data_IF_271764113211
#
_entry.id   IF_271764113211
#
_cell.length_a   1.000
_cell.length_b   1.000
_cell.length_c   1.000
_cell.angle_alpha   90.00
_cell.angle_beta   90.00
_cell.angle_gamma   90.00
#
_symmetry.space_group_name_H-M   'P 1'
#
loop_
_entity.id
_entity.type
_entity.pdbx_description
1 polymer ?
#
# COMPACT_ATOMS: atom_id res chain seq x y z
N UNK A 1 6.25 46.24 -7.36
CA UNK A 1 5.79 44.28 -7.54
C UNK A 1 6.20 43.56 -6.40
N UNK A 2 5.23 43.03 -5.70
CA UNK A 2 5.22 42.69 -4.76
C UNK A 2 5.98 40.82 -5.08
N UNK A 3 6.39 40.49 -4.19
CA UNK A 3 7.39 38.99 -4.26
C UNK A 3 6.20 37.93 -5.04
N UNK A 4 5.02 38.15 -4.55
CA UNK A 4 3.60 37.17 -4.49
C UNK A 4 3.29 37.61 -5.95
N UNK A 5 3.35 38.73 -6.61
CA UNK A 5 3.19 38.70 -8.05
C UNK A 5 4.18 38.04 -9.08
N UNK A 6 5.62 37.99 -8.63
CA UNK A 6 6.28 37.97 -9.22
C UNK A 6 6.45 36.07 -8.92
N UNK A 7 5.96 35.93 -8.29
CA UNK A 7 5.67 34.49 -8.06
C UNK A 7 4.61 33.67 -8.69
N UNK A 8 3.31 34.39 -8.93
CA UNK A 8 2.13 34.14 -9.59
C UNK A 8 2.97 34.42 -11.05
N UNK A 9 3.39 35.60 -11.55
CA UNK A 9 4.28 34.91 -12.93
C UNK A 9 4.89 34.35 -13.27
N UNK A 10 6.01 33.82 -12.64
CA UNK A 10 6.71 32.68 -12.50
C UNK A 10 5.90 31.10 -12.92
N UNK A 11 4.78 31.28 -12.30
CA UNK A 11 3.84 29.63 -12.31
C UNK A 11 3.39 29.81 -13.92
N UNK A 12 2.55 30.90 -13.84
CA UNK A 12 2.18 31.20 -15.03
C UNK A 12 2.97 31.30 -16.35
N UNK A 13 4.19 31.72 -16.45
CA UNK A 13 5.28 31.23 -17.53
C UNK A 13 5.22 29.54 -18.09
N UNK A 14 5.64 29.16 -16.89
CA UNK A 14 5.75 27.74 -16.49
C UNK A 14 4.68 26.91 -17.40
N UNK A 15 3.57 27.43 -16.79
CA UNK A 15 1.91 26.65 -17.49
C UNK A 15 1.97 27.05 -19.28
N UNK A 16 2.55 28.32 -19.35
CA UNK A 16 2.49 28.65 -21.03
C UNK A 16 3.37 28.28 -21.65
N UNK A 17 4.67 27.75 -21.49
CA UNK A 17 5.77 26.77 -21.98
C UNK A 17 5.51 25.72 -22.03
N UNK A 18 4.38 25.01 -20.90
CA UNK A 18 4.37 23.89 -21.15
C UNK A 18 3.30 22.89 -22.04
N UNK A 19 2.09 23.90 -21.99
CA UNK A 19 1.28 23.85 -22.97
C UNK A 19 1.49 24.10 -24.68
N UNK A 20 2.17 24.95 -24.58
CA UNK A 20 3.13 25.60 -26.00
C UNK A 20 4.69 25.81 -26.12
N UNK A 21 5.17 24.56 -26.09
CA UNK A 21 6.37 24.61 -26.13
C UNK A 21 7.22 25.25 -27.28
N UNK A 22 8.26 26.67 -27.28
CA UNK A 22 9.10 26.74 -27.85
C UNK A 22 7.82 27.85 -29.40
N UNK A 23 6.92 28.02 -28.38
CA UNK A 23 6.33 29.21 -28.92
C UNK A 23 6.82 30.43 -28.77
N UNK A 24 6.21 30.67 -27.35
CA UNK A 24 6.56 32.26 -27.01
C UNK A 24 7.85 32.57 -26.83
N UNK A 25 8.16 33.83 -27.26
CA UNK A 25 10.00 34.62 -26.97
C UNK A 25 9.47 35.75 -26.12
N UNK A 26 10.58 36.85 -25.88
CA UNK A 26 10.56 37.64 -24.65
C UNK A 26 9.31 38.68 -25.03
N UNK A 27 8.87 38.81 -26.20
CA UNK A 27 8.37 40.02 -26.91
C UNK A 27 6.97 39.60 -26.50
N UNK A 28 6.01 38.06 -26.63
CA UNK A 28 5.33 37.81 -26.60
C UNK A 28 4.80 37.69 -25.38
N UNK A 29 5.66 37.64 -24.33
CA UNK A 29 5.64 37.34 -23.01
C UNK A 29 5.47 38.93 -22.35
N UNK A 30 6.03 39.59 -22.49
CA UNK A 30 6.15 41.15 -22.29
C UNK A 30 4.39 41.65 -22.82
N UNK A 31 4.42 41.28 -23.62
CA UNK A 31 2.73 41.76 -24.22
C UNK A 31 1.54 41.00 -23.26
N UNK A 32 1.83 39.88 -23.01
CA UNK A 32 0.87 38.39 -22.26
C UNK A 32 0.84 39.05 -21.19
N UNK A 33 1.53 39.71 -20.49
CA UNK A 33 1.56 39.79 -19.08
C UNK A 33 1.92 41.04 -18.60
N UNK A 34 2.24 41.91 -19.59
CA UNK A 34 1.31 43.78 -19.13
C UNK A 34 3.00 44.32 -19.02
N UNK A 35 4.04 43.40 -18.29
CA UNK A 35 5.51 43.62 -18.17
C UNK A 35 6.45 44.11 -18.78
N UNK A 36 7.57 44.99 -18.42
CA UNK A 36 8.23 45.35 -19.48
C UNK A 36 9.70 44.13 -19.65
N UNK A 37 10.03 44.08 -20.86
CA UNK A 37 10.64 43.04 -21.46
C UNK A 37 11.87 42.70 -20.19
N UNK A 38 12.34 43.66 -19.34
CA UNK A 38 13.47 43.60 -18.70
C UNK A 38 13.00 42.53 -17.19
N UNK A 39 11.89 43.15 -17.53
CA UNK A 39 11.14 42.11 -16.09
C UNK A 39 10.75 40.34 -16.84
N UNK A 40 10.23 40.19 -17.92
CA UNK A 40 10.20 38.63 -18.57
C UNK A 40 11.63 38.70 -18.59
N UNK A 41 12.81 38.63 -19.04
CA UNK A 41 14.51 38.28 -19.04
C UNK A 41 14.85 38.05 -17.75
N UNK A 42 14.23 38.85 -16.22
CA UNK A 42 14.79 38.59 -15.32
C UNK A 42 13.87 37.24 -14.56
N UNK A 43 13.10 36.94 -15.12
CA UNK A 43 12.17 35.65 -14.76
C UNK A 43 12.47 34.82 -14.93
N UNK A 44 12.50 34.94 -17.01
CA UNK A 44 13.00 33.43 -17.16
C UNK A 44 14.85 33.19 -16.68
N UNK A 45 15.29 34.53 -16.49
CA UNK A 45 17.18 34.08 -16.04
C UNK A 45 16.38 33.10 -14.69
N UNK A 46 15.67 33.81 -13.44
CA UNK A 46 15.23 32.83 -12.44
C UNK A 46 14.45 31.16 -12.91
N UNK A 47 13.70 31.54 -14.10
CA UNK A 47 13.36 29.96 -14.33
C UNK A 47 14.35 28.59 -14.81
N UNK A 48 15.44 29.89 -15.31
CA UNK A 48 16.45 28.98 -15.98
C UNK A 48 17.62 28.69 -14.69
N UNK A 49 17.98 29.51 -14.09
CA UNK A 49 18.71 28.83 -12.67
C UNK A 49 18.07 28.06 -12.07
N UNK A 50 16.69 27.39 -12.06
CA UNK A 50 15.70 26.75 -11.79
C UNK A 50 15.92 25.18 -12.41
N UNK A 51 16.48 25.59 -13.96
CA UNK A 51 16.82 24.39 -14.93
C UNK A 51 15.91 24.23 -15.50
N UNK A 52 14.59 24.79 -15.50
CA UNK A 52 13.11 24.54 -16.03
C UNK A 52 13.22 25.42 -17.56
N UNK A 53 13.50 25.91 -18.13
CA UNK A 53 13.33 26.84 -19.50
C UNK A 53 15.12 26.50 -20.53
N UNK A 54 14.68 26.07 -21.31
CA UNK A 54 15.52 26.23 -22.43
C UNK A 54 14.77 26.96 -23.62
N UNK A 55 16.05 27.53 -24.60
CA UNK A 55 15.78 28.75 -25.49
C UNK A 55 16.23 27.77 -27.15
N UNK A 56 15.38 27.94 -27.90
CA UNK A 56 15.12 27.48 -29.41
C UNK A 56 14.77 28.35 -30.13
N UNK A 57 15.91 28.86 -31.01
CA UNK A 57 15.11 29.46 -31.95
C UNK A 57 14.75 31.09 -31.25
N UNK A 58 15.30 31.81 -30.36
CA UNK A 58 14.66 32.97 -29.85
C UNK A 58 13.06 32.07 -28.52
N UNK A 59 12.95 31.66 -28.95
CA UNK A 59 12.07 30.94 -28.27
C UNK A 59 11.92 30.00 -27.18
N UNK A 60 10.84 29.83 -26.06
CA UNK A 60 11.55 29.67 -24.67
C UNK A 60 10.47 28.16 -24.83
N UNK A 61 10.99 26.91 -24.43
CA UNK A 61 10.19 26.06 -23.91
C UNK A 61 10.72 25.43 -22.65
N UNK A 62 9.82 24.10 -21.86
CA UNK A 62 10.53 23.49 -20.94
C UNK A 62 11.25 22.50 -21.17
N UNK A 63 12.81 22.48 -20.63
CA UNK A 63 13.84 21.25 -20.01
C UNK A 63 13.00 20.52 -19.93
N UNK A 64 12.96 18.80 -20.54
CA UNK A 64 12.24 17.96 -19.92
C UNK A 64 11.86 18.08 -18.62
N UNK A 65 10.25 18.15 -18.89
CA UNK A 65 9.29 18.45 -17.39
C UNK A 65 9.61 17.57 -16.37
N UNK A 66 10.47 18.58 -15.66
CA UNK A 66 10.30 18.56 -14.11
C UNK A 66 9.32 18.66 -12.78
N UNK A 67 8.79 19.97 -12.80
CA UNK A 67 7.96 20.67 -11.93
C UNK A 67 7.72 21.78 -11.80
N UNK A 68 6.10 21.98 -12.50
CA UNK A 68 5.39 22.81 -12.28
C UNK A 68 5.21 22.70 -10.25
N UNK A 69 5.53 24.41 -10.19
CA UNK A 69 5.54 24.35 -8.63
C UNK A 69 3.54 24.37 -8.18
N UNK A 70 3.43 23.19 -7.65
CA UNK A 70 2.31 22.87 -6.79
C UNK A 70 1.80 23.81 -5.70
N UNK A 71 1.25 24.44 -5.43
CA UNK A 71 0.68 25.09 -4.13
C UNK A 71 0.06 24.10 -3.45
N UNK A 72 0.65 23.51 -2.29
CA UNK A 72 0.19 22.59 -1.22
C UNK A 72 -0.16 23.30 -0.56
N UNK A 73 -1.54 23.19 0.23
CA UNK A 73 -2.18 23.57 1.36
C UNK A 73 -1.64 22.85 2.81
N UNK A 74 -1.19 23.30 3.81
CA UNK A 74 -0.56 22.66 5.07
C UNK A 74 -1.46 21.47 5.26
N UNK A 75 -2.89 21.20 5.63
CA UNK A 75 -3.31 19.85 5.35
C UNK A 75 -3.03 18.61 4.23
N UNK A 76 -2.83 19.31 2.77
CA UNK A 76 -2.11 18.08 1.79
C UNK A 76 -1.03 17.95 1.81
N UNK A 77 0.04 18.51 2.80
CA UNK A 77 1.60 18.61 2.63
C UNK A 77 1.64 17.69 4.00
N UNK A 78 0.82 17.64 4.91
CA UNK A 78 0.87 16.74 6.06
C UNK A 78 0.31 15.51 5.68
N UNK A 79 -0.85 15.66 4.86
CA UNK A 79 -0.97 14.04 4.62
C UNK A 79 0.06 13.61 3.36
N UNK A 80 0.41 13.99 2.49
CA UNK A 80 1.51 13.47 1.46
C UNK A 80 2.59 13.37 2.89
N UNK A 81 3.18 13.90 3.65
CA UNK A 81 4.24 13.36 4.67
C UNK A 81 3.81 12.37 5.41
N UNK A 82 2.85 11.95 6.12
CA UNK A 82 2.42 10.99 6.64
C UNK A 82 2.20 9.52 5.76
N UNK A 83 1.72 9.82 4.74
CA UNK A 83 1.81 8.48 3.71
C UNK A 83 2.49 8.35 3.50
N UNK A 84 3.69 9.17 3.00
CA UNK A 84 5.18 9.03 2.32
C UNK A 84 5.68 8.23 3.39
N UNK A 85 6.10 8.89 4.49
CA UNK A 85 6.66 8.11 5.93
C UNK A 85 6.41 6.50 6.35
N UNK A 86 5.06 6.58 6.06
CA UNK A 86 4.36 5.58 6.29
C UNK A 86 4.58 4.48 5.67
N UNK A 87 4.01 4.57 4.55
CA UNK A 87 4.79 3.63 3.21
C UNK A 87 6.60 3.32 3.04
N UNK A 88 6.79 4.17 3.01
CA UNK A 88 8.42 4.47 3.25
C UNK A 88 9.13 3.27 4.36
N UNK A 89 8.12 3.36 5.33
CA UNK A 89 8.81 2.23 6.43
C UNK A 89 7.84 1.26 6.67
N UNK A 90 6.82 0.53 5.21
CA UNK A 90 6.03 -0.44 5.19
C UNK A 90 6.55 -1.07 3.81
N UNK A 91 6.85 -0.12 2.95
CA UNK A 91 6.93 -0.87 1.44
C UNK A 91 8.63 -1.45 1.38
N UNK A 92 9.19 -1.48 2.30
CA UNK A 92 10.63 -1.64 2.35
C UNK A 92 11.71 -0.77 1.17
N UNK A 93 12.74 -1.03 0.97
CA UNK A 93 13.74 -0.47 0.25
C UNK A 93 13.37 0.00 -0.64
N UNK A 94 12.40 -0.66 -1.91
CA UNK A 94 12.23 0.10 -2.86
C UNK A 94 11.48 0.95 -3.06
N UNK A 95 11.14 1.57 -2.59
CA UNK A 95 10.24 3.28 -2.87
C UNK A 95 10.71 4.11 -1.19
N UNK A 96 11.65 3.56 -0.84
CA UNK A 96 12.16 4.61 0.44
C UNK A 96 12.91 5.73 -0.36
N UNK A 97 13.94 5.57 -1.16
CA UNK A 97 14.93 6.66 -1.43
C UNK A 97 13.92 7.69 -2.50
N UNK A 98 13.23 6.97 -3.32
CA UNK A 98 12.09 7.72 -3.93
C UNK A 98 11.11 8.63 -3.31
N UNK A 99 10.55 8.15 -2.13
CA UNK A 99 9.63 8.80 -1.39
C UNK A 99 10.44 9.32 -0.44
N UNK A 100 12.17 9.39 -0.02
CA UNK A 100 12.66 10.61 0.39
C UNK A 100 12.77 11.53 -0.25
N UNK A 101 13.36 11.20 -1.48
CA UNK A 101 13.48 12.75 -2.06
C UNK A 101 11.95 13.42 -2.78
N UNK A 102 11.31 12.60 -2.87
CA UNK A 102 9.51 13.28 -2.78
C UNK A 102 9.33 14.43 -1.79
N UNK A 103 9.85 13.61 -0.74
CA UNK A 103 9.27 14.50 0.47
C UNK A 103 9.80 15.78 0.81
N UNK A 104 11.36 15.75 0.43
CA UNK A 104 11.90 16.73 0.00
C UNK A 104 11.62 18.01 -0.41
N UNK A 105 11.23 17.33 -1.77
CA UNK A 105 10.86 18.08 -3.05
C UNK A 105 9.94 19.17 -2.47
N UNK A 106 8.89 18.58 -1.92
CA UNK A 106 7.40 19.11 -0.94
C UNK A 106 7.89 20.04 0.47
N UNK A 107 9.33 19.79 0.80
CA UNK A 107 9.48 20.63 1.99
C UNK A 107 9.97 22.04 1.44
N UNK A 108 11.00 21.84 0.12
CA UNK A 108 11.38 23.09 -0.72
C UNK A 108 10.12 23.65 -1.11
N UNK A 109 8.84 23.44 -1.57
CA UNK A 109 7.65 24.18 -1.74
C UNK A 109 7.12 25.30 -1.36
N UNK A 110 7.09 24.31 0.04
CA UNK A 110 6.61 25.20 1.46
C UNK A 110 7.02 25.90 1.66
N UNK A 111 6.06 27.30 1.80
CA UNK A 111 6.54 28.82 2.76
C UNK A 111 7.35 28.16 4.57
N UNK A 112 8.34 28.41 4.32
CA UNK A 112 9.48 27.97 5.62
C UNK A 112 8.56 27.59 6.90
N UNK A 113 7.64 28.66 7.04
CA UNK A 113 6.37 28.77 8.52
C UNK A 113 5.84 27.09 8.60
N UNK A 114 5.03 27.38 6.83
CA UNK A 114 3.89 25.71 7.00
C UNK A 114 5.23 24.74 6.65
N UNK A 115 6.28 24.65 6.35
CA UNK A 115 6.80 23.76 5.75
C UNK A 115 7.67 23.19 7.87
N UNK A 116 7.84 24.12 8.79
CA UNK A 116 8.13 23.84 9.94
C UNK A 116 6.80 23.14 10.99
N UNK A 117 5.61 23.85 10.40
CA UNK A 117 3.97 23.68 10.94
C UNK A 117 4.35 21.87 10.88
N UNK A 118 3.88 21.77 9.29
CA UNK A 118 3.67 20.02 9.16
C UNK A 118 4.38 19.52 9.32
N UNK A 119 6.03 19.49 9.71
CA UNK A 119 7.40 18.96 10.13
C UNK A 119 6.76 18.74 12.02
N UNK A 120 7.07 19.87 12.52
CA UNK A 120 6.07 19.66 13.75
C UNK A 120 4.57 18.81 13.88
N UNK A 121 4.01 18.52 13.40
CA UNK A 121 2.56 18.41 13.47
C UNK A 121 2.92 16.86 12.87
N UNK A 122 4.03 16.32 11.89
CA UNK A 122 4.14 14.79 11.11
C UNK A 122 5.31 14.09 12.21
N UNK A 123 5.61 14.80 13.88
CA UNK A 123 6.45 14.69 14.49
C UNK A 123 5.89 14.12 15.89
N UNK A 124 4.22 14.44 15.74
CA UNK A 124 3.21 14.40 16.82
C UNK A 124 2.17 13.35 16.72
N UNK A 125 2.21 13.00 15.47
CA UNK A 125 1.56 11.44 14.49
C UNK A 125 2.22 10.69 13.71
N UNK A 126 2.26 9.54 14.51
CA UNK A 126 2.40 8.34 14.49
C UNK A 126 1.65 6.94 13.97
N UNK A 127 1.79 7.06 12.71
CA UNK A 127 0.40 5.36 11.90
C UNK A 127 1.79 4.51 12.36
N UNK A 128 1.36 3.82 13.08
CA UNK A 128 1.89 2.65 13.59
C UNK A 128 2.32 1.22 12.51
N UNK A 129 3.46 0.83 12.62
CA UNK A 129 3.84 0.23 10.86
C UNK A 129 3.51 -1.69 11.46
N UNK A 130 2.77 -2.28 10.61
CA UNK A 130 2.79 -4.03 10.71
C UNK A 130 4.10 -4.05 10.91
N UNK A 131 4.26 -5.33 10.91
CA UNK A 131 5.62 -6.10 11.42
C UNK A 131 5.80 -6.67 9.63
N UNK A 132 6.68 -5.30 9.26
CA UNK A 132 7.65 -5.25 7.83
C UNK A 132 8.36 -6.86 7.54
N UNK A 133 8.25 -7.61 6.58
CA UNK A 133 8.51 -8.62 5.74
C UNK A 133 9.90 -8.38 4.72
N UNK A 134 11.32 -9.00 5.33
CA UNK A 134 11.89 -8.24 4.22
C UNK A 134 11.71 -9.08 3.20
N UNK A 135 11.92 -8.71 1.83
CA UNK A 135 12.45 -9.19 0.67
C UNK A 135 13.24 -8.64 -0.21
N UNK A 136 13.39 -9.26 -1.65
CA UNK A 136 14.39 -8.57 -2.47
C UNK A 136 13.71 -7.80 -3.16
N UNK A 137 14.28 -7.20 -3.64
CA UNK A 137 14.10 -5.46 -4.33
C UNK A 137 13.81 -5.79 -6.23
N UNK A 138 15.43 -6.59 -6.11
CA UNK A 138 15.49 -6.88 -7.34
C UNK A 138 14.13 -8.12 -8.21
N UNK A 139 13.76 -8.90 -6.73
CA UNK A 139 12.60 -9.72 -7.86
C UNK A 139 11.11 -8.88 -7.63
N UNK A 140 11.35 -7.99 -7.19
CA UNK A 140 9.95 -6.56 -6.94
C UNK A 140 10.06 -5.66 -8.17
N UNK A 141 11.65 -5.57 -8.74
CA UNK A 141 11.37 -4.71 -10.00
C UNK A 141 11.13 -5.51 -11.01
N UNK A 142 11.89 -6.68 -10.79
CA UNK A 142 11.83 -7.60 -12.06
C UNK A 142 10.06 -8.12 -12.58
N UNK A 143 9.76 -8.48 -11.27
CA UNK A 143 7.99 -8.75 -11.25
C UNK A 143 7.31 -7.53 -11.88
N UNK A 144 7.27 -6.49 -11.43
CA UNK A 144 6.91 -4.71 -12.01
C UNK A 144 6.95 -4.62 -13.54
N UNK A 145 8.27 -5.06 -14.00
CA UNK A 145 8.92 -5.42 -15.50
C UNK A 145 7.67 -6.29 -16.19
N UNK A 146 8.09 -7.78 -15.41
CA UNK A 146 7.23 -8.61 -16.00
C UNK A 146 5.66 -8.59 -16.32
N UNK A 147 4.89 -7.59 -15.09
CA UNK A 147 3.72 -7.24 -15.20
C UNK A 147 3.22 -6.42 -16.30
N UNK A 148 4.32 -5.48 -16.69
CA UNK A 148 3.93 -4.22 -17.56
C UNK A 148 3.93 -5.20 -18.94
N UNK A 149 4.91 -5.46 -19.06
CA UNK A 149 5.45 -6.28 -20.25
C UNK A 149 4.40 -7.16 -20.50
N UNK A 150 4.02 -8.13 -19.79
CA UNK A 150 3.14 -9.44 -20.05
C UNK A 150 3.99 -10.42 -20.11
N UNK A 151 5.26 -10.70 -19.64
CA UNK A 151 6.12 -11.68 -19.44
C UNK A 151 5.78 -12.64 -18.37
N UNK A 152 5.49 -14.16 -18.54
CA UNK A 152 5.84 -14.84 -17.70
C UNK A 152 7.05 -15.43 -16.86
N UNK A 153 6.69 -15.71 -15.30
CA UNK A 153 7.88 -15.37 -15.08
C UNK A 153 8.09 -17.53 -13.81
N UNK A 154 9.26 -17.56 -14.34
CA UNK A 154 9.49 -19.11 -13.40
C UNK A 154 10.21 -18.77 -11.99
N UNK A 155 9.29 -19.56 -10.68
CA UNK A 155 9.58 -19.25 -9.54
C UNK A 155 9.99 -20.51 -8.57
N UNK A 156 11.04 -20.05 -7.69
CA UNK A 156 11.34 -20.89 -6.81
C UNK A 156 10.64 -20.99 -5.35
N UNK A 157 9.83 -21.29 -5.30
CA UNK A 157 8.23 -21.06 -4.22
C UNK A 157 8.43 -21.82 -2.94
N UNK A 158 8.70 -21.05 -1.78
CA UNK A 158 8.58 -21.84 -0.14
C UNK A 158 7.06 -21.73 0.03
N UNK A 159 6.32 -22.71 0.13
CA UNK A 159 4.96 -22.74 0.83
C UNK A 159 4.86 -22.56 2.20
N UNK A 160 4.05 -22.29 2.92
CA UNK A 160 3.65 -22.48 4.20
C UNK A 160 3.62 -23.94 5.04
N UNK A 161 3.10 -24.64 4.07
CA UNK A 161 2.38 -26.02 4.18
C UNK A 161 3.33 -27.23 4.38
N UNK A 162 4.27 -26.81 3.13
CA UNK A 162 5.51 -27.49 2.77
C UNK A 162 6.70 -27.06 2.87
N UNK A 163 7.71 -28.03 3.42
CA UNK A 163 9.17 -28.05 3.73
C UNK A 163 10.31 -27.85 2.75
N UNK A 164 9.87 -28.36 1.48
CA UNK A 164 10.42 -28.37 0.56
C UNK A 164 9.95 -26.99 -0.65
N UNK A 165 10.98 -26.41 -1.34
CA UNK A 165 10.41 -25.35 -2.28
C UNK A 165 10.29 -25.94 -4.13
N UNK A 166 9.26 -25.40 -4.12
CA UNK A 166 8.60 -25.94 -5.52
C UNK A 166 8.88 -24.93 -6.82
N UNK A 167 8.78 -25.77 -7.82
CA UNK A 167 9.45 -24.83 -8.98
C UNK A 167 7.69 -24.14 -9.98
N UNK A 168 7.95 -23.47 -10.14
CA UNK A 168 6.19 -22.81 -10.66
C UNK A 168 6.25 -21.78 -11.87
N UNK A 169 5.99 -21.91 -12.85
CA UNK A 169 5.39 -20.96 -13.93
C UNK A 169 4.21 -20.07 -13.44
N UNK A 170 4.47 -18.70 -12.98
CA UNK A 170 3.22 -17.78 -13.18
C UNK A 170 3.14 -16.66 -13.90
N UNK A 171 1.97 -16.50 -14.58
CA UNK A 171 1.54 -15.20 -15.45
C UNK A 171 1.28 -14.19 -14.26
N UNK A 172 1.91 -13.27 -14.31
CA UNK A 172 2.09 -12.24 -13.42
C UNK A 172 1.13 -11.24 -13.53
N UNK A 173 -0.14 -10.82 -12.64
CA UNK A 173 -1.11 -10.40 -13.06
C UNK A 173 -1.30 -8.93 -12.60
N UNK A 174 -0.69 -8.76 -10.62
CA UNK A 174 -0.35 -7.54 -10.20
C UNK A 174 0.52 -8.17 -8.62
N UNK A 175 1.01 -6.79 -8.47
CA UNK A 175 1.27 -6.79 -6.89
C UNK A 175 0.53 -5.94 -6.04
N UNK A 176 0.31 -6.67 -4.53
CA UNK A 176 -0.36 -6.12 -3.90
C UNK A 176 0.71 -5.82 -2.30
N UNK A 177 0.07 -4.82 -1.84
CA UNK A 177 0.80 -4.86 -0.07
C UNK A 177 -0.26 -5.33 1.25
N UNK A 178 -0.12 -6.27 1.64
CA UNK A 178 -1.13 -6.78 2.85
C UNK A 178 -0.30 -6.84 3.67
N UNK A 179 -0.56 -6.65 5.22
CA UNK A 179 -0.14 -7.35 6.46
C UNK A 179 1.42 -7.15 6.26
N UNK A 180 1.79 -6.26 5.95
CA UNK A 180 3.24 -5.93 6.53
C UNK A 180 4.21 -6.67 4.97
N UNK A 181 3.80 -7.16 3.97
CA UNK A 181 4.40 -7.93 3.00
C UNK A 181 3.72 -7.37 1.56
N UNK A 182 4.34 -7.83 0.80
CA UNK A 182 4.25 -7.64 -0.97
C UNK A 182 4.18 -8.88 -1.12
N UNK A 183 2.87 -9.17 -1.62
CA UNK A 183 2.44 -10.14 -2.47
C UNK A 183 2.14 -10.45 -4.35
N UNK A 184 2.73 -10.89 -5.06
CA UNK A 184 2.67 -11.34 -6.30
C UNK A 184 1.06 -12.15 -6.30
N UNK A 185 0.19 -11.50 -7.42
CA UNK A 185 -0.79 -11.89 -8.00
C UNK A 185 -0.91 -12.63 -9.21
N UNK A 186 -0.78 -13.62 -9.55
CA UNK A 186 -1.01 -14.40 -11.01
C UNK A 186 -1.39 -15.60 -11.04
N UNK A 187 -2.14 -15.92 -12.42
CA UNK A 187 -2.35 -17.46 -12.64
C UNK A 187 -0.84 -18.53 -12.58
N UNK A 188 -0.95 -19.47 -11.78
CA UNK A 188 -0.14 -20.78 -11.48
C UNK A 188 -0.52 -22.06 -12.20
N UNK A 189 0.38 -21.81 -13.13
CA UNK A 189 0.37 -22.96 -14.18
C UNK A 189 0.35 -24.25 -13.24
N UNK A 190 1.09 -24.65 -12.21
CA UNK A 190 1.33 -25.50 -11.61
C UNK A 190 0.04 -25.76 -10.90
N UNK A 191 -0.83 -25.10 -10.48
CA UNK A 191 -2.26 -25.04 -9.84
C UNK A 191 -3.75 -25.13 -10.57
N UNK A 192 -3.12 -24.37 -11.89
CA UNK A 192 -4.09 -24.55 -13.00
C UNK A 192 -5.35 -23.30 -12.44
N UNK A 193 -5.03 -22.20 -11.92
CA UNK A 193 -6.01 -20.89 -11.39
C UNK A 193 -4.90 -20.05 -10.47
N UNK A 194 -5.53 -18.72 -10.31
CA UNK A 194 -5.25 -17.98 -9.93
C UNK A 194 -4.36 -17.68 -8.31
N UNK A 195 -3.28 -17.70 -7.69
CA UNK A 195 -3.05 -17.49 -6.73
C UNK A 195 -2.14 -16.81 -6.51
N UNK A 196 -1.93 -16.16 -4.93
CA UNK A 196 -1.18 -15.45 -4.34
C UNK A 196 0.16 -15.89 -3.68
N UNK A 197 1.41 -15.32 -4.12
CA UNK A 197 2.53 -15.70 -3.66
C UNK A 197 3.45 -14.03 -3.14
N UNK A 198 3.91 -14.70 -1.46
CA UNK A 198 4.47 -13.33 -0.70
C UNK A 198 5.67 -13.99 -1.69
N UNK A 199 6.56 -12.28 -1.52
CA UNK A 199 7.93 -11.76 -2.66
C UNK A 199 8.90 -12.15 -1.38
N UNK A 200 8.69 -12.54 0.30
CA UNK A 200 9.42 -12.85 0.48
C UNK A 200 10.23 -14.15 0.58
N UNK A 201 9.06 -15.35 0.42
CA UNK A 201 9.19 -17.04 -0.05
C UNK A 201 9.76 -16.95 -1.23
N UNK A 202 9.69 -16.39 -2.35
CA UNK A 202 10.57 -16.53 -3.79
C UNK A 202 12.04 -16.28 -3.70
N UNK A 203 12.26 -17.38 -3.55
CA UNK A 203 14.13 -17.88 -2.99
C UNK A 203 14.75 -17.80 -4.44
N UNK A 204 14.17 -17.52 -5.80
CA UNK A 204 14.74 -17.53 -7.43
C UNK A 204 13.64 -17.54 -8.16
N UNK A 205 14.12 -16.27 -8.92
CA UNK A 205 13.06 -16.30 -10.31
C UNK A 205 13.58 -15.68 -11.65
N UNK A 206 12.97 -16.04 -12.40
CA UNK A 206 13.71 -16.10 -14.09
C UNK A 206 12.35 -15.07 -15.05
N UNK A 207 12.49 -14.40 -15.54
CA UNK A 207 11.44 -13.27 -15.79
C UNK A 207 11.77 -13.96 -17.48
N UNK A 208 10.82 -14.81 -18.22
CA UNK A 208 10.70 -15.47 -19.75
C UNK A 208 10.55 -14.34 -20.74
N UNK A 209 11.49 -13.91 -21.08
CA UNK A 209 11.33 -12.53 -21.84
C UNK A 209 10.84 -12.91 -23.61
N UNK A 210 11.17 -14.39 -23.55
CA UNK A 210 10.78 -15.64 -24.79
C UNK A 210 8.48 -15.73 -24.08
N UNK A 211 7.69 -15.23 -25.20
CA UNK A 211 6.70 -14.99 -25.06
C UNK A 211 5.99 -14.78 -23.85
N UNK A 212 4.85 -13.79 -24.89
CA UNK A 212 3.48 -13.17 -23.60
C UNK A 212 2.22 -13.99 -23.17
N UNK A 213 2.37 -13.95 -22.00
CA UNK A 213 1.03 -14.19 -21.64
C UNK A 213 -0.63 -13.39 -22.19
N UNK A 214 -1.61 -14.24 -22.17
CA UNK A 214 -2.81 -13.11 -22.43
C UNK A 214 -2.88 -12.94 -20.59
N UNK A 215 -3.32 -11.01 -20.87
CA UNK A 215 -4.05 -10.69 -19.61
C UNK A 215 -5.39 -10.93 -20.06
N UNK A 216 -6.05 -11.49 -18.83
CA UNK A 216 -7.80 -11.65 -19.01
C UNK A 216 -8.26 -10.00 -18.85
N UNK A 217 -9.17 -9.82 -19.79
CA UNK A 217 -9.72 -8.71 -20.17
C UNK A 217 -10.75 -8.30 -19.28
N UNK A 218 -11.19 -9.28 -18.37
CA UNK A 218 -12.06 -9.58 -17.31
C UNK A 218 -11.48 -9.67 -16.04
N UNK A 219 -10.28 -9.35 -15.94
CA UNK A 219 -9.70 -9.81 -14.55
C UNK A 219 -9.09 -7.87 -13.85
N UNK A 220 -10.08 -8.19 -12.84
CA UNK A 220 -9.54 -6.53 -11.98
C UNK A 220 -9.08 -7.25 -10.68
N UNK A 221 -7.58 -6.38 -10.41
CA UNK A 221 -7.20 -6.89 -9.05
C UNK A 221 -7.40 -6.31 -8.09
N UNK A 222 -8.03 -5.61 -8.03
CA UNK A 222 -8.62 -5.06 -6.41
C UNK A 222 -10.16 -6.23 -6.39
N UNK A 223 -10.90 -5.79 -7.13
CA UNK A 223 -11.96 -6.48 -7.28
C UNK A 223 -11.85 -8.42 -6.51
N UNK A 224 -10.73 -8.94 -7.35
CA UNK A 224 -10.44 -10.17 -7.16
C UNK A 224 -9.93 -10.35 -5.09
N UNK A 225 -8.94 -8.94 -5.08
CA UNK A 225 -8.94 -9.02 -3.57
C UNK A 225 -10.16 -8.84 -2.83
N UNK A 226 -10.80 -7.89 -2.81
CA UNK A 226 -12.00 -7.86 -2.17
C UNK A 226 -13.06 -9.07 -2.13
N UNK A 227 -13.16 -10.19 -3.29
CA UNK A 227 -13.65 -11.27 -3.01
C UNK A 227 -13.11 -12.50 -1.69
N UNK A 228 -11.93 -12.26 -1.09
CA UNK A 228 -10.82 -12.83 -0.24
C UNK A 228 -10.83 -12.17 1.15
N UNK A 229 -11.01 -12.97 2.32
CA UNK A 229 -10.65 -12.41 3.48
C UNK A 229 -9.72 -11.61 3.61
N UNK A 230 -8.15 -11.77 3.33
CA UNK A 230 -7.19 -11.24 3.00
C UNK A 230 -6.46 -11.01 2.02
N UNK A 231 -5.72 -12.23 1.58
CA UNK A 231 -4.82 -12.95 0.45
C UNK A 231 -5.60 -14.07 -0.59
N UNK A 232 -6.43 -15.06 -0.08
CA UNK A 232 -6.59 -16.01 -0.72
C UNK A 232 -8.49 -15.45 -1.28
N UNK A 233 -8.08 -15.56 -2.54
CA UNK A 233 -9.72 -14.94 -3.10
C UNK A 233 -10.29 -15.92 -3.62
N UNK A 234 -9.44 -17.10 -4.11
CA UNK A 234 -9.78 -18.62 -4.88
C UNK A 234 -10.91 -19.12 -3.91
N UNK A 235 -11.31 -19.92 -5.46
CA UNK A 235 -12.31 -21.25 -4.21
C UNK A 235 -14.12 -20.63 -4.34
N UNK A 236 -14.71 -21.32 -4.11
CA UNK A 236 -16.63 -21.11 -3.93
C UNK A 236 -16.90 -19.77 -2.63
N UNK A 237 -17.62 -19.11 -3.34
CA UNK A 237 -17.89 -18.60 -2.17
C UNK A 237 -18.95 -19.21 -0.79
N UNK A 238 -18.18 -18.74 0.50
CA UNK A 238 -18.60 -19.22 1.44
C UNK A 238 -18.65 -18.57 2.87
N UNK A 239 -20.36 -18.56 2.87
CA UNK A 239 -20.54 -17.73 4.11
C UNK A 239 -19.84 -18.51 5.73
N UNK A 240 -19.26 -17.50 6.34
CA UNK A 240 -18.76 -17.84 7.24
C UNK A 240 -19.42 -17.17 8.61
N UNK A 241 -20.21 -17.82 9.69
CA UNK A 241 -20.34 -17.36 10.59
C UNK A 241 -19.63 -17.56 12.12
N UNK A 242 -19.70 -16.03 12.90
CA UNK A 242 -19.01 -16.01 14.03
C UNK A 242 -19.75 -15.70 15.02
N UNK A 243 -19.62 -16.13 16.41
CA UNK A 243 -20.19 -15.49 17.36
C UNK A 243 -19.08 -15.05 17.90
N UNK A 244 -19.28 -13.86 18.61
CA UNK A 244 -18.61 -12.81 19.24
C UNK A 244 -19.31 -12.61 20.81
N UNK A 245 -18.73 -13.15 21.74
CA UNK A 245 -19.10 -12.55 23.23
C UNK A 245 -18.90 -10.99 23.68
N UNK A 246 -19.67 -10.32 24.55
CA UNK A 246 -20.37 -9.60 24.95
C UNK A 246 -18.78 -8.62 25.01
N UNK A 247 -17.94 -9.25 25.56
CA UNK A 247 -16.65 -8.46 25.68
C UNK A 247 -15.87 -7.80 24.84
N UNK A 248 -15.95 -8.30 23.33
CA UNK A 248 -15.42 -7.82 22.44
C UNK A 248 -16.41 -7.48 21.00
N UNK A 249 -17.73 -8.08 21.29
CA UNK A 249 -19.28 -7.22 20.72
C UNK A 249 -19.10 -5.68 19.63
N UNK A 250 -18.53 -4.82 20.71
CA UNK A 250 -18.58 -3.38 20.34
C UNK A 250 -17.00 -3.15 19.68
N UNK A 251 -16.01 -3.90 19.39
CA UNK A 251 -15.15 -3.61 18.79
C UNK A 251 -15.48 -4.44 17.79
N UNK A 252 -15.81 -5.50 17.71
CA UNK A 252 -16.38 -5.81 16.49
C UNK A 252 -17.58 -5.29 15.62
N UNK A 253 -18.18 -4.76 15.87
CA UNK A 253 -19.70 -3.70 15.60
C UNK A 253 -18.90 -2.41 14.54
N UNK A 254 -17.61 -2.00 15.54
CA UNK A 254 -17.48 -0.64 14.84
C UNK A 254 -16.22 -0.93 13.91
N UNK A 255 -15.65 -2.10 13.96
CA UNK A 255 -15.01 -2.68 12.79
C UNK A 255 -15.07 -2.72 11.43
N UNK A 256 -14.61 -2.19 10.32
CA UNK A 256 -14.97 -2.91 9.10
C UNK A 256 -13.98 -3.71 8.34
N UNK A 257 -14.30 -5.06 8.78
CA UNK A 257 -13.39 -6.47 8.51
C UNK A 257 -13.69 -6.66 7.23
N UNK A 258 -14.50 -6.35 6.00
CA UNK A 258 -14.94 -6.80 4.57
C UNK A 258 -15.76 -6.27 4.41
N UNK A 259 -16.17 -6.02 2.96
CA UNK A 259 -17.34 -5.17 2.22
C UNK A 259 -18.67 -6.26 2.28
N UNK A 260 -18.56 -7.64 2.45
CA UNK A 260 -19.40 -7.94 3.00
C UNK A 260 -20.15 -8.54 3.89
N UNK A 261 -19.47 -7.74 5.00
CA UNK A 261 -20.09 -8.30 6.56
C UNK A 261 -21.18 -8.06 6.93
N UNK A 262 -21.85 -9.05 7.43
CA UNK A 262 -23.10 -8.04 8.33
C UNK A 262 -22.90 -8.63 9.67
N UNK A 263 -23.82 -7.50 10.82
CA UNK A 263 -23.41 -7.76 12.09
C UNK A 263 -25.09 -7.68 12.73
N UNK A 264 -25.04 -8.61 13.12
CA UNK A 264 -26.34 -9.12 14.00
C UNK A 264 -26.04 -9.20 15.63
N UNK A 265 -26.95 -8.45 16.23
CA UNK A 265 -26.65 -8.13 18.08
C UNK A 265 -27.41 -9.25 18.70
N UNK A 266 -27.51 -10.02 19.40
CA UNK A 266 -28.20 -10.54 19.89
C UNK A 266 -28.38 -10.45 21.24
N UNK A 267 -29.77 -10.68 22.16
CA UNK A 267 -30.50 -9.96 22.97
C UNK A 267 -29.54 -10.14 24.82
N UNK A 268 -28.23 -11.25 24.33
CA UNK A 268 -27.61 -11.47 25.55
C UNK A 268 -26.25 -10.37 25.71
N UNK A 269 -26.50 -9.50 24.14
CA UNK A 269 -25.36 -9.28 24.36
C UNK A 269 -24.33 -9.04 23.10
N UNK A 270 -24.16 -10.54 23.28
CA UNK A 270 -23.10 -11.00 22.09
C UNK A 270 -23.32 -10.22 20.88
N UNK A 271 -22.62 -11.13 19.77
CA UNK A 271 -22.83 -10.35 18.58
C UNK A 271 -22.56 -11.58 17.33
N UNK A 272 -23.41 -11.82 16.24
CA UNK A 272 -22.80 -12.69 15.67
C UNK A 272 -22.49 -11.95 14.39
N UNK A 273 -21.37 -12.40 13.78
CA UNK A 273 -20.69 -11.79 12.32
C UNK A 273 -20.89 -12.62 11.28
N UNK A 274 -21.30 -12.16 10.04
CA UNK A 274 -21.63 -12.81 8.79
C UNK A 274 -20.47 -12.31 8.12
N UNK A 275 -20.22 -13.15 7.23
CA UNK A 275 -19.14 -12.50 5.96
C UNK A 275 -19.74 -13.29 4.58
N UNK A 276 -19.29 -13.52 3.60
CA UNK A 276 -19.50 -13.90 2.36
C UNK A 276 -17.54 -14.03 1.60
N UNK A 277 -16.97 -15.09 1.95
CA UNK A 277 -15.46 -15.08 1.45
C UNK A 277 -15.20 -16.04 0.83
N UNK A 278 -14.55 -15.76 -0.20
CA UNK A 278 -13.59 -16.59 -1.90
C UNK A 278 -12.12 -17.37 -0.40
N UNK A 279 -12.08 -18.85 0.12
CA UNK A 279 -10.69 -18.43 0.51
C UNK A 279 -11.24 -18.32 1.79
N UNK A 280 -12.13 -19.08 3.03
CA UNK A 280 -12.16 -18.71 4.49
C UNK A 280 -11.02 -19.08 5.25
N UNK A 281 -9.94 -20.33 4.60
CA UNK A 281 -8.72 -20.86 5.85
C UNK A 281 -8.05 -19.42 5.99
N UNK A 282 -7.81 -18.53 5.93
CA UNK A 282 -7.64 -17.38 6.57
C UNK A 282 -8.36 -16.60 7.77
N UNK A 283 -9.43 -16.89 7.27
CA UNK A 283 -9.75 -16.81 8.91
C UNK A 283 -9.42 -17.26 10.05
N UNK A 284 -9.17 -18.75 10.32
CA UNK A 284 -8.56 -19.29 10.98
C UNK A 284 -8.10 -18.49 12.00
N UNK A 285 -6.48 -17.86 11.74
CA UNK A 285 -5.86 -16.97 12.57
C UNK A 285 -6.66 -16.00 13.25
N UNK A 286 -7.46 -15.43 12.52
CA UNK A 286 -8.17 -14.18 12.48
C UNK A 286 -9.33 -14.39 13.78
N UNK A 287 -9.85 -15.56 13.78
CA UNK A 287 -10.79 -16.12 14.40
C UNK A 287 -10.13 -16.29 16.29
N UNK A 288 -8.47 -16.67 15.76
CA UNK A 288 -7.98 -17.63 16.88
C UNK A 288 -7.71 -16.40 17.99
N UNK A 289 -6.98 -15.21 17.18
CA UNK A 289 -6.56 -14.23 17.96
C UNK A 289 -7.49 -13.50 19.01
N UNK A 290 -8.95 -13.77 19.02
CA UNK A 290 -9.64 -13.48 20.13
C UNK A 290 -10.48 -14.61 20.96
N UNK A 291 -9.28 -15.67 20.93
CA UNK A 291 -9.31 -16.53 21.64
C UNK A 291 -10.54 -17.53 22.17
N UNK A 292 -10.63 -17.32 23.12
CA UNK A 292 -12.07 -18.01 24.01
C UNK A 292 -13.32 -16.88 23.79
N UNK A 293 -13.10 -15.82 23.27
CA UNK A 293 -13.86 -14.40 23.12
C UNK A 293 -14.99 -15.13 21.34
N UNK A 294 -14.18 -15.83 20.57
CA UNK A 294 -14.81 -16.09 19.40
C UNK A 294 -15.22 -17.81 19.21
N UNK A 295 -16.28 -17.78 18.36
CA UNK A 295 -17.10 -18.91 17.98
C UNK A 295 -17.13 -18.83 16.70
N UNK A 296 -16.57 -19.91 16.16
CA UNK A 296 -17.39 -20.06 14.73
C UNK A 296 -18.41 -21.45 14.63
N UNK A 297 -19.61 -20.43 13.89
CA UNK A 297 -20.52 -21.37 14.07
C UNK A 297 -20.78 -22.25 12.52
N UNK A 298 -19.98 -21.23 11.00
CA UNK A 298 -20.20 -22.39 9.92
C UNK A 298 -19.22 -21.21 9.63
N UNK A 299 -18.35 -22.27 8.72
CA UNK A 299 -18.61 -23.67 8.13
C UNK A 299 -18.13 -24.80 8.84
N UNK A 300 -18.55 -25.39 8.97
CA UNK A 300 -18.02 -26.97 9.96
C UNK A 300 -16.24 -26.89 9.72
N UNK A 301 -15.83 -27.26 8.80
CA UNK A 301 -14.48 -27.06 8.36
C UNK A 301 -13.43 -26.15 9.29
N UNK A 302 -13.64 -24.82 9.07
CA UNK A 302 -13.40 -23.85 9.98
C UNK A 302 -13.34 -24.10 11.41
N UNK A 303 -14.93 -24.22 11.90
CA UNK A 303 -14.53 -24.53 13.24
C UNK A 303 -14.25 -25.29 13.75
N UNK A 304 -14.30 -27.10 12.93
CA UNK A 304 -13.37 -27.92 13.28
C UNK A 304 -11.85 -27.55 13.28
N UNK A 305 -11.10 -27.29 12.67
CA UNK A 305 -9.66 -26.18 12.36
C UNK A 305 -9.52 -25.30 13.71
N UNK A 306 -10.21 -24.17 14.14
CA UNK A 306 -10.51 -23.73 15.00
C UNK A 306 -10.20 -24.71 16.59
N UNK A 307 -11.28 -25.43 16.48
CA UNK A 307 -10.94 -26.56 17.61
C UNK A 307 -9.71 -27.18 17.87
N UNK A 308 -9.42 -27.89 16.27
CA UNK A 308 -8.13 -28.50 17.02
C UNK A 308 -6.56 -27.66 17.02
N UNK A 309 -6.98 -26.59 16.35
CA UNK A 309 -5.78 -25.60 16.94
C UNK A 309 -5.88 -25.17 18.26
N UNK A 310 -6.97 -25.06 18.80
CA UNK A 310 -7.56 -24.87 20.44
C UNK A 310 -6.62 -25.65 21.38
N UNK A 311 -6.95 -27.44 21.02
CA UNK A 311 -6.81 -28.40 21.70
C UNK A 311 -5.28 -28.48 21.85
N UNK A 312 -4.42 -28.34 20.57
CA UNK A 312 -2.91 -28.43 20.52
C UNK A 312 -2.68 -27.04 21.07
N UNK A 313 -3.29 -26.03 21.22
CA UNK A 313 -2.83 -25.20 22.33
C UNK A 313 -3.16 -25.19 23.59
N UNK A 314 -4.04 -25.88 24.35
CA UNK A 314 -4.11 -26.32 25.33
C UNK A 314 -3.18 -27.37 25.84
N UNK A 315 -3.01 -28.54 25.23
CA UNK A 315 -1.90 -29.42 25.21
C UNK A 315 -0.65 -28.74 25.65
N UNK A 316 0.11 -28.31 24.76
CA UNK A 316 1.40 -27.46 24.88
C UNK A 316 1.46 -26.44 26.57
N UNK A 317 0.28 -26.10 26.64
CA UNK A 317 0.57 -25.50 28.23
C UNK A 317 0.13 -26.65 29.42
N UNK A 318 -0.33 -27.64 29.39
CA UNK A 318 -0.40 -28.24 30.29
C UNK A 318 0.30 -29.67 30.79
N UNK A 319 1.24 -29.99 29.08
CA UNK A 319 2.08 -30.82 29.60
C UNK A 319 3.68 -30.40 29.68
N UNK A 320 3.96 -29.15 30.38
CA UNK A 320 4.79 -28.72 30.62
C UNK A 320 4.80 -27.87 31.89
N UNK A 321 4.76 -29.05 32.85
CA UNK A 321 4.97 -28.65 34.51
C UNK A 321 6.28 -28.15 34.49
N UNK A 322 6.03 -26.52 33.71
CA UNK A 322 7.04 -25.46 34.26
C UNK A 322 7.14 -24.66 36.05
N UNK A 323 8.33 -24.49 36.03
CA UNK A 323 8.03 -23.74 37.94
C UNK A 323 6.84 -23.14 37.88
N UNK A 324 6.04 -23.45 38.96
CA UNK A 324 4.61 -23.29 39.28
C UNK A 324 4.68 -21.56 39.11
N UNK A 325 4.31 -20.65 37.91
CA UNK A 325 4.29 -19.84 37.71
C UNK A 325 2.77 -19.42 38.61
N UNK A 326 3.20 -18.46 39.59
CA UNK A 326 1.85 -17.22 40.19
C UNK A 326 1.61 -16.53 39.04
N UNK A 327 0.46 -17.05 38.47
CA UNK A 327 -0.77 -16.25 38.11
C UNK A 327 -0.75 -15.11 38.31
N UNK A 328 -0.35 -14.11 37.81
CA UNK A 328 -0.73 -13.09 38.58
C UNK A 328 -2.32 -12.51 38.55
N UNK A 329 -3.07 -11.86 39.18
CA UNK A 329 -4.37 -12.05 39.23
C UNK A 329 -5.05 -11.56 37.54
N UNK A 330 -6.76 -11.70 36.96
CA UNK A 330 -6.96 -11.01 36.23
C UNK A 330 -6.68 -9.13 36.32
N UNK A 331 -6.68 -9.15 37.25
CA UNK A 331 -6.34 -7.06 37.27
C UNK A 331 -4.73 -6.64 36.95
N UNK A 332 -3.56 -7.34 36.94
CA UNK A 332 -2.41 -7.27 36.97
C UNK A 332 -2.10 -6.92 35.43
N UNK A 333 -2.51 -7.87 34.56
CA UNK A 333 -2.28 -7.75 33.10
C UNK A 333 -2.74 -6.19 31.91
N UNK A 334 -3.50 -5.70 32.87
CA UNK A 334 -4.16 -4.51 32.29
C UNK A 334 -3.66 -3.06 32.19
N UNK A 335 -2.57 -2.90 32.82
CA UNK A 335 -1.41 -2.41 33.25
C UNK A 335 0.27 -2.19 32.45
N UNK A 336 0.38 -2.88 32.05
CA UNK A 336 1.58 -2.67 31.29
C UNK A 336 1.66 -2.15 29.93
#
# INVERSE_FOLDING_TARGET
MTLEEQFSRLIQILQLLDREPFHWDAAALEEKFDVSRATIERDIAVLRQWGQVKRKDGKFGLAEMKFLPTSFTPPEALALRLAGTSFAGQAGAVYKGALTSALKKIDLVLPRRIAAEVKKAGERVSVGLPVVRDFSADIYQNLESAIVRHHPVDITYLSRTRPEPTKRRVDPYGLTYKIGAWYLVGFCHLRQGIRTFGLDRIKWMRVREEGRFHYPADFDLAEWLSKGWQLQAGGDPTEVVVRFDTEVASWIANSHWHASQHIEKQPDGSLLFRVTVHGYEEMLYWVLSFGAQAEVLEPLPLRAAVAESARKMALRYTEKEGPALEMPGPSEIVTA
#
